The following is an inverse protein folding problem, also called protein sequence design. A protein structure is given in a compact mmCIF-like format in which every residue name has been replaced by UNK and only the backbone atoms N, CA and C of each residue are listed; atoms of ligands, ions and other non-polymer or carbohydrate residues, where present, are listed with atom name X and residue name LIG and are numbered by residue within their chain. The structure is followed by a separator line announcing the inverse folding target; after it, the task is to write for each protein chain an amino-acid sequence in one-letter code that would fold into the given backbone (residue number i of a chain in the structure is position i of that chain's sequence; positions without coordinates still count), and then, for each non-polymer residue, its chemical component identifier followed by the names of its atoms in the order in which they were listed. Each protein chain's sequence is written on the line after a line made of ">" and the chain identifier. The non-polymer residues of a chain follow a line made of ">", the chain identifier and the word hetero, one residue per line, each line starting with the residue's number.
data_IF_985273398276
#
_entry.id   IF_985273398276
#
_cell.length_a   1.000
_cell.length_b   1.000
_cell.length_c   1.000
_cell.angle_alpha   90.00
_cell.angle_beta   90.00
_cell.angle_gamma   90.00
#
_symmetry.space_group_name_H-M   'P 1'
#
loop_
_entity.id
_entity.type
_entity.pdbx_description
1 polymer ?
#
# COMPACT_ATOMS: atom_id res chain seq x y z
N UNK A 1 20.41 4.68 14.91
CA UNK A 1 19.57 4.53 14.56
C UNK A 1 19.18 4.20 14.38
N UNK A 2 19.26 4.45 14.27
CA UNK A 2 18.75 3.69 14.36
C UNK A 2 17.80 3.82 13.52
N UNK A 3 18.32 3.63 13.69
CA UNK A 3 17.87 3.48 13.41
C UNK A 3 17.50 2.61 12.80
N UNK A 4 18.28 2.91 12.97
CA UNK A 4 17.47 2.33 12.99
C UNK A 4 17.47 1.84 12.42
N UNK A 5 18.06 1.94 12.72
CA UNK A 5 17.64 1.17 12.18
C UNK A 5 18.15 0.96 11.60
N UNK A 6 18.64 1.24 11.84
CA UNK A 6 18.35 0.39 11.66
C UNK A 6 18.24 -0.16 11.77
N UNK A 7 18.63 -0.88 12.14
CA UNK A 7 18.31 -1.26 12.04
C UNK A 7 18.00 -1.63 12.16
N UNK A 8 18.40 -2.09 12.13
CA UNK A 8 18.21 -2.55 12.28
C UNK A 8 17.93 -2.99 11.17
N UNK A 9 18.74 -3.47 11.19
CA UNK A 9 18.57 -3.63 10.82
C UNK A 9 18.78 -5.14 10.60
N UNK A 10 18.73 -4.70 10.70
CA UNK A 10 18.63 -5.24 10.55
C UNK A 10 18.13 -5.84 10.81
N UNK A 11 17.52 -5.88 10.61
CA UNK A 11 17.40 -6.85 10.05
C UNK A 11 17.05 -7.19 9.78
N UNK A 12 17.11 -6.72 8.91
CA UNK A 12 17.04 -7.28 8.26
C UNK A 12 17.45 -8.30 7.95
N UNK A 13 17.99 -8.51 7.20
CA UNK A 13 18.00 -9.29 7.28
C UNK A 13 17.99 -10.58 7.29
N UNK A 14 17.93 -10.71 7.56
CA UNK A 14 17.89 -11.75 7.69
C UNK A 14 17.31 -12.69 6.94
N UNK A 15 17.29 -12.72 6.64
CA UNK A 15 16.55 -13.49 5.70
C UNK A 15 15.49 -12.60 5.19
N UNK A 16 15.32 -12.07 5.55
CA UNK A 16 14.84 -10.90 4.86
C UNK A 16 13.55 -10.89 4.61
N UNK A 17 12.66 -10.67 5.03
CA UNK A 17 11.52 -10.55 4.34
C UNK A 17 11.85 -9.12 3.63
N UNK A 18 11.33 -8.83 2.86
CA UNK A 18 11.69 -7.14 1.91
C UNK A 18 9.94 -6.50 2.06
N UNK A 19 10.02 -5.74 3.12
CA UNK A 19 8.68 -5.10 3.21
C UNK A 19 7.97 -4.98 1.97
N UNK A 20 6.82 -4.56 1.89
CA UNK A 20 6.19 -4.42 0.44
C UNK A 20 4.94 -3.07 0.97
N UNK A 21 5.04 -2.79 0.04
CA UNK A 21 3.90 -1.29 0.18
C UNK A 21 2.45 -1.18 -0.89
N UNK A 22 1.18 -1.12 0.25
CA UNK A 22 0.09 -1.21 0.10
C UNK A 22 -0.68 0.12 -0.29
N UNK A 23 -1.37 0.46 -1.01
CA UNK A 23 -2.50 1.25 -1.09
C UNK A 23 -4.14 0.95 -0.54
N UNK A 24 -4.47 1.67 0.76
CA UNK A 24 -5.65 1.52 1.37
C UNK A 24 -6.47 2.58 1.13
N UNK A 25 -7.69 1.66 0.82
CA UNK A 25 -9.03 1.89 0.08
C UNK A 25 -10.09 1.93 1.02
N UNK A 26 -11.06 2.38 1.05
CA UNK A 26 -12.55 2.79 1.57
C UNK A 26 -13.43 3.08 1.72
N UNK A 27 -14.79 2.81 2.44
CA UNK A 27 -15.90 3.65 1.97
C UNK A 27 -16.59 3.25 3.16
N UNK A 28 -17.28 4.30 3.26
CA UNK A 28 -18.23 4.10 4.67
C UNK A 28 -19.64 4.20 4.22
N UNK A 29 -20.00 3.76 3.17
CA UNK A 29 -21.53 3.21 3.16
C UNK A 29 -21.75 2.30 1.15
N UNK A 30 -22.33 1.63 1.47
CA UNK A 30 -22.44 0.56 -0.01
C UNK A 30 -22.62 1.81 -1.08
N UNK A 31 -23.31 3.06 -0.92
CA UNK A 31 -23.60 3.93 -2.18
C UNK A 31 -21.91 4.44 -2.42
N UNK A 32 -21.04 4.64 -1.66
CA UNK A 32 -19.93 5.51 -1.78
C UNK A 32 -18.76 4.33 -3.11
N UNK A 33 -18.03 5.00 -3.40
CA UNK A 33 -17.27 4.21 -4.11
C UNK A 33 -16.34 4.47 -3.29
N UNK A 34 -14.97 3.04 -3.25
CA UNK A 34 -14.18 3.06 -2.70
C UNK A 34 -13.12 4.21 -2.73
N UNK A 35 -12.74 4.70 -2.11
CA UNK A 35 -11.73 5.97 -2.10
C UNK A 35 -10.04 5.67 -1.23
N UNK A 36 -9.47 6.39 -1.48
CA UNK A 36 -7.64 6.21 -0.95
C UNK A 36 -7.63 6.84 0.35
N UNK A 37 -7.61 6.13 0.87
CA UNK A 37 -7.00 6.72 2.55
C UNK A 37 -5.91 6.84 2.84
N UNK A 38 -5.01 6.35 2.43
CA UNK A 38 -4.12 6.30 2.83
C UNK A 38 -2.87 5.14 2.22
N UNK A 39 -1.77 4.38 2.96
CA UNK A 39 -0.84 3.08 2.78
C UNK A 39 -0.29 2.96 3.85
N UNK A 40 0.04 1.70 3.61
CA UNK A 40 0.40 0.99 4.60
C UNK A 40 2.22 -0.01 4.16
N UNK A 41 3.01 -0.31 5.05
CA UNK A 41 4.02 -0.97 4.72
C UNK A 41 3.44 -2.32 5.77
N UNK A 42 3.99 -3.89 4.61
CA UNK A 42 3.71 -4.92 5.48
C UNK A 42 4.62 -5.89 5.05
N UNK A 43 4.86 -6.89 5.53
CA UNK A 43 5.97 -8.07 4.76
C UNK A 43 4.99 -9.11 4.12
N UNK A 44 3.79 -8.97 4.09
CA UNK A 44 2.85 -10.14 3.45
C UNK A 44 1.34 -9.57 3.63
N UNK A 45 0.04 -9.82 2.75
CA UNK A 45 -1.07 -9.43 2.78
C UNK A 45 -1.70 -9.79 3.86
N UNK A 46 -2.00 -10.81 4.44
CA UNK A 46 -2.34 -10.58 5.78
C UNK A 46 -2.10 -9.19 7.06
N UNK A 47 -0.56 -9.34 7.22
CA UNK A 47 -0.44 -8.04 8.24
C UNK A 47 -0.65 -6.74 7.89
N UNK A 48 -0.59 -6.73 6.34
CA UNK A 48 -0.99 -5.75 5.59
C UNK A 48 -2.59 -5.12 5.81
N UNK A 49 -3.23 -6.64 6.01
CA UNK A 49 -4.65 -6.10 6.52
C UNK A 49 -4.88 -5.65 7.46
N UNK A 50 -4.16 -6.76 8.63
CA UNK A 50 -4.36 -5.90 9.70
C UNK A 50 -3.68 -4.56 10.04
N UNK A 51 -2.71 -4.32 9.92
CA UNK A 51 -2.12 -3.07 10.06
C UNK A 51 -3.11 -1.86 9.33
N UNK A 52 -3.97 -1.82 8.09
CA UNK A 52 -4.81 -1.10 7.34
C UNK A 52 -5.55 -0.92 8.30
N UNK A 53 -6.72 -2.35 8.76
CA UNK A 53 -7.49 -1.70 9.77
C UNK A 53 -7.10 -1.03 11.32
N UNK A 54 -5.90 -1.51 11.90
CA UNK A 54 -5.48 -0.76 13.02
C UNK A 54 -5.28 0.46 12.76
N UNK A 55 -4.70 0.97 11.75
CA UNK A 55 -4.40 2.19 11.69
C UNK A 55 -5.48 3.28 10.68
N UNK A 56 -6.56 2.80 10.49
CA UNK A 56 -7.16 3.50 9.85
C UNK A 56 -8.85 3.40 10.31
N UNK A 57 -8.77 2.66 11.47
CA UNK A 57 -10.10 2.56 12.13
C UNK A 57 -10.79 4.09 12.79
N UNK A 58 -10.20 5.12 12.51
CA UNK A 58 -11.35 6.19 12.86
C UNK A 58 -12.82 6.53 12.66
N UNK A 59 -12.75 5.65 11.26
CA UNK A 59 -14.25 5.59 11.38
C UNK A 59 -14.99 4.43 11.06
N UNK A 60 -16.53 4.00 11.19
CA UNK A 60 -16.80 2.78 10.65
C UNK A 60 -17.21 2.81 9.17
N UNK A 61 -15.96 2.08 9.13
CA UNK A 61 -16.07 1.72 7.43
C UNK A 61 -16.98 0.43 6.76
N UNK A 62 -17.60 0.61 5.82
CA UNK A 62 -18.30 0.08 5.48
C UNK A 62 -17.70 -1.67 4.59
N UNK A 63 -16.19 -0.77 4.06
CA UNK A 63 -15.21 -2.07 3.51
C UNK A 63 -13.86 -1.19 3.49
N UNK A 64 -12.80 -1.89 3.73
CA UNK A 64 -11.39 -1.43 3.71
C UNK A 64 -10.94 -2.70 2.79
N UNK A 65 -10.07 -2.00 1.86
CA UNK A 65 -9.39 -3.22 1.25
C UNK A 65 -7.84 -2.34 1.03
N UNK A 66 -7.05 -3.06 1.02
CA UNK A 66 -5.40 -3.24 0.74
C UNK A 66 -5.22 -4.12 -0.78
N UNK A 67 -3.73 -2.89 -1.40
CA UNK A 67 -3.70 -3.08 -2.75
C UNK A 67 -2.42 -3.15 -2.78
N UNK A 68 -1.50 -4.01 -3.23
CA UNK A 68 -0.21 -3.93 -3.30
C UNK A 68 0.16 -3.26 -4.37
N UNK A 69 1.01 -2.82 -3.82
CA UNK A 69 1.76 -1.26 -4.91
C UNK A 69 1.83 -1.84 -6.24
N UNK A 70 2.52 -2.78 -6.32
CA UNK A 70 3.26 -3.49 -7.63
C UNK A 70 1.69 -4.19 -8.37
N UNK A 71 0.76 -4.08 -7.77
CA UNK A 71 -0.28 -4.59 -8.75
C UNK A 71 -1.14 -3.69 -9.18
N UNK A 72 -0.64 -2.14 -8.92
CA UNK A 72 -1.36 -0.96 -9.53
C UNK A 72 -0.91 -0.87 -10.49
N UNK A 73 -1.32 -1.01 -11.86
CA UNK A 73 -0.70 -0.12 -13.03
C UNK A 73 -0.73 0.88 -13.57
N UNK A 74 -0.22 1.63 -13.69
CA UNK A 74 0.04 3.48 -14.03
C UNK A 74 -0.18 3.52 -15.34
N UNK A 75 -0.89 4.79 -15.57
CA UNK A 75 -1.79 4.84 -16.88
C UNK A 75 -0.98 5.94 -17.30
N UNK A 76 -0.54 7.45 -16.05
CA UNK A 76 -0.11 8.53 -16.74
C UNK A 76 1.51 8.06 -16.41
N UNK A 77 2.19 7.65 -17.37
CA UNK A 77 3.83 7.39 -17.68
C UNK A 77 4.35 8.60 -18.29
N UNK A 78 5.26 8.83 -17.93
CA UNK A 78 6.03 9.84 -18.83
C UNK A 78 6.42 9.41 -19.83
N UNK A 79 6.91 7.72 -19.65
CA UNK A 79 7.45 7.54 -20.80
C UNK A 79 6.48 7.12 -22.04
N UNK A 80 5.81 7.37 -21.99
CA UNK A 80 4.33 6.82 -22.48
C UNK A 80 4.31 7.65 -23.81
N UNK A 81 4.47 8.79 -23.09
CA UNK A 81 4.31 9.85 -23.75
C UNK A 81 4.97 9.90 -25.25
N UNK A 82 6.58 9.57 -24.97
CA UNK A 82 6.75 9.16 -26.41
C UNK A 82 7.03 8.56 -26.98
N UNK A 83 5.75 7.04 -26.80
CA UNK A 83 5.62 6.16 -27.85
C UNK A 83 4.38 6.46 -28.12
N UNK A 84 3.99 6.86 -28.27
CA UNK A 84 2.48 6.97 -28.49
C UNK A 84 2.12 7.90 -29.19
N UNK A 85 2.70 7.71 -29.74
CA UNK A 85 2.79 8.58 -30.80
C UNK A 85 2.44 8.26 -31.36
N UNK A 86 2.99 7.51 -30.98
CA UNK A 86 2.22 7.14 -31.24
C UNK A 86 1.42 7.07 -32.03
N UNK A 87 1.64 7.24 -32.19
CA UNK A 87 1.21 7.24 -31.94
C UNK A 87 0.93 7.25 -32.39
#
# INVERSE_FOLDING_TARGET
>A
MTSRHKKIDQQRERGGVEPRYYEVFARKTSADALSHVGSVEAPNDDLAQIRAWYIYDQHRWKEMCVVPLEAIITVTEHDRSTKIKMN
#
